data_IF_295548715419
#
_entry.id   IF_295548715419
#
_cell.length_a   1.000
_cell.length_b   1.000
_cell.length_c   1.000
_cell.angle_alpha   90.00
_cell.angle_beta   90.00
_cell.angle_gamma   90.00
#
_symmetry.space_group_name_H-M   'P 1'
#
loop_
_entity.id
_entity.type
_entity.pdbx_description
1 polymer ?
#
# COMPACT_ATOMS: atom_id res chain seq x y z
N UNK A 1 -10.27 16.51 4.26
CA UNK A 1 -10.21 15.33 3.06
C UNK A 1 -11.14 14.54 3.70
N UNK A 2 -12.17 14.02 3.12
CA UNK A 2 -13.46 13.25 3.46
C UNK A 2 -12.24 11.78 3.86
N UNK A 3 -13.37 10.83 4.23
CA UNK A 3 -13.22 9.51 5.00
C UNK A 3 -12.91 8.55 3.54
N UNK A 4 -14.18 9.22 2.72
CA UNK A 4 -14.17 8.39 1.22
C UNK A 4 -12.84 8.71 0.20
N UNK A 5 -12.54 10.31 0.32
CA UNK A 5 -11.49 10.35 -0.04
C UNK A 5 -10.25 9.66 0.04
N UNK A 6 -9.45 9.12 1.41
CA UNK A 6 -9.21 8.42 2.31
C UNK A 6 -8.85 6.73 1.67
N UNK A 7 -10.07 6.65 1.83
CA UNK A 7 -10.43 5.32 1.67
C UNK A 7 -10.15 4.73 0.07
N UNK A 8 -10.57 5.92 -0.36
CA UNK A 8 -10.30 5.50 -2.41
C UNK A 8 -8.45 6.25 -2.35
N UNK A 9 -7.89 6.74 -2.02
CA UNK A 9 -6.29 6.61 -1.92
C UNK A 9 -5.90 5.54 -1.74
N UNK A 10 -6.25 5.06 -0.30
CA UNK A 10 -5.59 3.80 0.41
C UNK A 10 -5.74 2.29 -0.31
N UNK A 11 -7.16 2.18 -1.69
CA UNK A 11 -7.60 1.23 -2.19
C UNK A 11 -6.30 1.41 -3.28
N UNK A 12 -6.34 2.37 -3.96
CA UNK A 12 -5.87 2.65 -5.15
C UNK A 12 -4.11 2.29 -5.25
N UNK A 13 -3.81 2.90 -3.93
CA UNK A 13 -2.08 3.08 -3.52
C UNK A 13 -2.08 1.67 -3.70
N UNK A 14 -2.65 0.72 -2.76
CA UNK A 14 -2.52 -0.91 -2.65
C UNK A 14 -2.43 -1.67 -3.71
N UNK A 15 -3.80 -1.29 -4.74
CA UNK A 15 -4.10 -2.02 -5.94
C UNK A 15 -2.91 -2.05 -6.63
N UNK A 16 -2.28 -0.33 -6.98
CA UNK A 16 -1.32 -0.32 -7.73
C UNK A 16 0.24 -0.93 -7.33
N UNK A 17 0.93 -1.47 -5.89
CA UNK A 17 1.45 -1.58 -5.54
C UNK A 17 1.40 -3.32 -5.76
N UNK A 18 0.45 -3.46 -5.47
CA UNK A 18 0.02 -5.14 -6.06
C UNK A 18 0.23 -5.66 -7.24
N UNK A 19 -0.17 -5.01 -8.08
CA UNK A 19 -0.53 -4.85 -9.88
C UNK A 19 0.91 -4.64 -10.18
N UNK A 20 1.86 -3.73 -9.65
CA UNK A 20 3.14 -3.44 -10.34
C UNK A 20 4.35 -4.71 -9.80
N UNK A 21 3.86 -5.30 -8.65
CA UNK A 21 4.93 -6.38 -8.23
C UNK A 21 4.63 -7.21 -9.17
N UNK A 22 3.04 -8.08 -9.85
CA UNK A 22 2.85 -8.88 -10.30
C UNK A 22 3.64 -8.67 -11.69
N UNK A 23 3.27 -7.59 -12.12
CA UNK A 23 3.91 -7.42 -13.31
C UNK A 23 5.49 -7.08 -13.31
N UNK A 24 6.61 -7.32 -12.18
CA UNK A 24 7.62 -6.93 -11.98
C UNK A 24 7.84 -8.55 -12.05
N UNK A 25 7.17 -9.22 -11.43
CA UNK A 25 7.83 -10.72 -11.16
C UNK A 25 7.37 -11.44 -13.12
N UNK A 26 6.69 -10.77 -13.53
CA UNK A 26 6.03 -11.57 -14.68
C UNK A 26 7.50 -11.35 -15.51
N UNK A 27 8.39 -9.96 -15.70
CA UNK A 27 9.02 -9.49 -16.79
C UNK A 27 10.47 -9.83 -16.39
N UNK A 28 11.04 -9.59 -15.04
CA UNK A 28 12.04 -9.92 -14.38
C UNK A 28 12.20 -10.61 -13.63
N UNK A 29 13.15 -12.12 -13.79
CA UNK A 29 13.78 -13.31 -13.12
C UNK A 29 14.37 -12.74 -11.36
N UNK A 30 14.72 -11.06 -11.65
CA UNK A 30 14.90 -10.79 -9.73
C UNK A 30 14.28 -9.76 -9.37
N UNK A 31 13.12 -10.07 -9.45
CA UNK A 31 12.03 -9.30 -8.94
C UNK A 31 12.30 -9.57 -7.71
N UNK A 32 11.70 -8.46 -6.76
CA UNK A 32 11.54 -8.69 -5.43
C UNK A 32 10.64 -9.64 -5.05
N UNK A 33 10.86 -10.61 -4.31
CA UNK A 33 9.65 -11.84 -3.92
C UNK A 33 8.75 -11.64 -2.44
N UNK A 34 8.15 -9.86 -2.44
CA UNK A 34 7.46 -10.02 -1.60
C UNK A 34 6.55 -10.62 -1.16
N UNK A 35 6.11 -11.50 -1.79
CA UNK A 35 4.76 -12.67 -1.71
C UNK A 35 5.75 -13.91 -0.65
N UNK A 36 6.31 -14.05 -0.39
CA UNK A 36 7.54 -14.87 0.46
C UNK A 36 7.75 -14.26 1.58
N UNK A 37 7.94 -13.14 1.82
CA UNK A 37 8.18 -12.45 2.96
C UNK A 37 7.21 -12.40 3.52
N UNK A 38 5.85 -11.84 2.87
CA UNK A 38 4.45 -12.03 3.91
C UNK A 38 4.26 -13.11 4.45
N UNK A 39 4.10 -14.30 3.38
CA UNK A 39 3.86 -16.19 4.21
C UNK A 39 4.71 -15.85 5.19
N UNK A 40 6.23 -15.59 4.64
CA UNK A 40 6.76 -16.14 6.56
C UNK A 40 6.72 -15.58 7.55
N UNK A 41 6.19 -13.48 7.65
CA UNK A 41 6.21 -13.07 8.53
C UNK A 41 4.78 -13.75 8.49
N UNK A 42 3.74 -14.34 8.42
CA UNK A 42 2.09 -14.45 8.90
C UNK A 42 2.93 -15.77 9.88
N UNK A 43 3.84 -16.75 9.08
CA UNK A 43 3.94 -17.63 9.79
C UNK A 43 5.10 -17.61 11.05
N UNK A 44 5.71 -16.65 11.08
CA UNK A 44 6.60 -16.43 12.25
C UNK A 44 5.66 -15.88 13.20
N UNK A 45 4.83 -15.28 12.85
CA UNK A 45 3.35 -14.03 13.63
C UNK A 45 2.99 -15.36 14.43
N UNK A 46 2.40 -16.06 14.11
CA UNK A 46 1.53 -17.39 14.35
C UNK A 46 2.24 -18.41 15.10
N UNK A 47 3.35 -18.68 14.85
CA UNK A 47 4.19 -19.42 15.82
C UNK A 47 4.67 -18.98 16.67
N UNK A 48 4.73 -17.31 16.60
CA UNK A 48 5.05 -16.59 18.00
C UNK A 48 3.97 -16.79 19.34
N UNK A 49 2.75 -16.92 18.82
CA UNK A 49 1.52 -16.83 19.21
C UNK A 49 1.26 -18.14 19.79
N UNK A 50 2.07 -19.23 19.42
CA UNK A 50 1.41 -20.74 19.18
C UNK A 50 -0.10 -21.24 18.97
N UNK A 51 -0.17 -20.14 17.73
CA UNK A 51 -0.78 -20.51 17.18
C UNK A 51 -0.87 -22.11 15.84
N UNK A 52 -1.70 -23.03 15.55
CA UNK A 52 -1.45 -23.21 14.24
C UNK A 52 -1.18 -22.64 12.78
N UNK A 53 -0.42 -22.91 12.15
CA UNK A 53 -0.28 -22.29 10.95
C UNK A 53 -0.78 -23.13 9.99
N UNK A 54 -1.69 -22.23 8.99
CA UNK A 54 -2.81 -22.57 8.03
C UNK A 54 -1.81 -23.72 6.87
N UNK A 55 -2.77 -24.39 6.06
CA UNK A 55 -2.08 -24.93 4.45
C UNK A 55 -1.65 -23.34 4.24
N UNK A 56 -0.40 -24.10 2.66
CA UNK A 56 0.18 -23.05 2.17
C UNK A 56 -0.88 -21.83 1.54
N UNK A 57 -1.83 -22.76 0.77
CA UNK A 57 -2.99 -21.84 0.20
C UNK A 57 -3.59 -20.78 0.89
N UNK A 58 -4.02 -20.88 2.42
CA UNK A 58 -4.24 -20.66 3.36
C UNK A 58 -3.97 -19.35 3.81
N UNK A 59 -1.87 -19.35 4.06
CA UNK A 59 -1.37 -18.76 4.00
C UNK A 59 -1.21 -18.06 3.33
N UNK A 60 -1.30 -18.31 1.95
CA UNK A 60 -1.54 -16.88 0.77
C UNK A 60 -2.54 -16.17 0.69
N UNK A 61 -4.07 -17.09 0.91
CA UNK A 61 -5.11 -15.82 1.09
C UNK A 61 -5.28 -15.36 2.30
N UNK A 62 -4.03 -15.69 3.38
CA UNK A 62 -4.24 -14.71 4.31
C UNK A 62 -3.32 -13.43 3.85
N UNK A 63 -2.40 -13.51 3.64
CA UNK A 63 -1.36 -12.72 2.95
C UNK A 63 -1.73 -11.70 1.97
N UNK A 64 -2.66 -12.12 1.15
CA UNK A 64 -3.51 -11.19 0.33
C UNK A 64 -3.99 -10.42 1.07
N UNK A 65 -5.54 -10.84 1.91
CA UNK A 65 -6.06 -10.55 2.65
C UNK A 65 -5.76 -9.31 3.77
N UNK A 66 -4.60 -9.44 4.28
CA UNK A 66 -3.91 -8.50 5.08
C UNK A 66 -3.44 -7.05 4.72
N UNK A 67 -2.36 -7.80 3.85
CA UNK A 67 -1.96 -7.03 2.46
C UNK A 67 -2.97 -5.64 2.18
N UNK A 68 -4.21 -6.41 1.92
CA UNK A 68 -5.46 -5.86 1.17
C UNK A 68 -5.53 -4.45 2.23
N UNK A 69 -6.16 -4.99 3.49
CA UNK A 69 -5.97 -4.20 4.61
C UNK A 69 -5.83 -3.72 5.22
N UNK A 70 -4.42 -3.95 5.24
CA UNK A 70 -3.38 -3.23 5.87
C UNK A 70 -2.55 -1.67 5.57
N UNK A 71 -2.17 -2.33 3.83
CA UNK A 71 -1.86 -1.36 2.92
C UNK A 71 -2.77 -0.05 2.21
N UNK A 72 -4.18 -0.92 2.73
CA UNK A 72 -5.41 0.22 2.52
C UNK A 72 -5.43 1.27 3.41
N UNK A 73 -4.84 0.41 4.66
CA UNK A 73 -5.86 1.69 5.85
C UNK A 73 -3.76 2.81 6.03
N UNK A 74 -3.33 1.94 5.36
CA UNK A 74 -1.88 2.36 5.43
C UNK A 74 -1.70 3.79 4.31
N UNK A 75 -1.65 3.54 2.80
CA UNK A 75 -1.71 4.53 2.17
C UNK A 75 -2.78 5.58 2.31
N UNK A 76 -4.21 5.16 3.06
CA UNK A 76 -5.27 6.05 3.35
C UNK A 76 -4.69 6.86 4.52
N UNK A 77 -3.94 6.52 4.51
CA UNK A 77 -3.20 8.17 5.99
C UNK A 77 -3.00 9.08 4.65
N UNK A 78 -2.81 9.20 3.75
CA UNK A 78 -2.16 10.07 2.36
C UNK A 78 -3.26 11.13 2.54
N UNK A 79 -4.44 10.65 2.25
CA UNK A 79 -5.57 11.44 2.50
C UNK A 79 -6.33 11.80 3.45
N UNK A 80 -5.25 11.53 4.68
CA UNK A 80 -6.34 12.12 6.17
C UNK A 80 -5.59 13.53 6.36
N UNK A 81 -6.36 14.34 6.51
CA UNK A 81 -6.17 16.12 6.81
C UNK A 81 -6.39 17.25 5.41
N UNK A 82 -5.65 17.93 5.12
CA UNK A 82 -5.75 19.23 4.07
C UNK A 82 -5.24 18.50 2.90
N UNK A 83 -5.63 19.29 1.43
CA UNK A 83 -5.36 18.41 0.23
C UNK A 83 -3.79 19.30 0.02
N UNK A 84 -3.91 20.59 0.45
CA UNK A 84 -2.03 20.87 0.17
C UNK A 84 -0.86 19.94 0.72
N UNK A 85 -0.83 19.52 1.29
CA UNK A 85 -0.08 18.48 1.62
C UNK A 85 -0.11 16.73 1.00
N UNK A 86 -1.49 16.57 0.52
CA UNK A 86 -1.61 14.79 -0.08
C UNK A 86 -0.43 14.21 -0.76
N UNK A 87 0.10 14.92 -1.80
CA UNK A 87 1.50 14.38 -2.01
C UNK A 87 2.38 14.05 -1.50
N UNK A 88 2.87 15.23 -0.62
CA UNK A 88 4.20 14.92 0.17
C UNK A 88 3.85 13.94 1.14
N UNK A 89 2.70 13.82 1.77
CA UNK A 89 2.20 12.18 2.26
C UNK A 89 2.49 11.20 2.11
N UNK A 90 1.22 11.12 0.56
CA UNK A 90 1.46 9.82 -0.18
C UNK A 90 2.88 9.53 -0.23
N UNK A 91 4.11 10.76 -0.73
CA UNK A 91 5.52 10.20 -1.20
C UNK A 91 6.26 9.84 0.22
N UNK A 92 5.92 9.95 0.97
CA UNK A 92 6.75 10.05 2.28
C UNK A 92 6.27 8.66 2.69
N UNK A 93 4.73 8.52 3.03
CA UNK A 93 4.00 7.08 3.41
C UNK A 93 5.13 5.85 2.20
N UNK A 94 5.11 5.79 0.92
CA UNK A 94 5.40 5.40 -0.22
C UNK A 94 7.26 5.08 0.43
N UNK A 95 7.66 6.29 0.60
CA UNK A 95 8.96 6.11 0.95
C UNK A 95 9.69 5.18 2.41
N UNK A 96 8.64 5.74 3.60
CA UNK A 96 9.16 4.78 4.57
C UNK A 96 8.32 3.01 4.33
N UNK A 97 7.62 3.44 3.70
CA UNK A 97 6.89 1.37 3.26
C UNK A 97 8.07 0.65 2.67
N UNK A 98 8.43 2.07 1.42
CA UNK A 98 9.19 0.94 0.80
C UNK A 98 10.89 0.59 1.35
N UNK A 99 11.37 1.72 2.21
CA UNK A 99 12.49 1.34 3.27
C UNK A 99 12.27 0.73 4.44
N UNK A 100 11.15 0.42 4.74
CA UNK A 100 10.61 -0.76 5.54
C UNK A 100 10.73 -1.34 5.14
N UNK A 101 10.04 -2.35 3.60
CA UNK A 101 10.33 -3.44 3.23
C UNK A 101 11.37 -4.37 2.87
N UNK A 102 12.48 -2.82 2.47
CA UNK A 102 14.15 -3.25 1.88
C UNK A 102 14.69 -3.69 3.25
N UNK A 103 14.39 -3.29 4.22
CA UNK A 103 15.52 -3.18 5.83
C UNK A 103 14.71 -4.43 6.64
N UNK A 104 13.33 -4.57 6.76
CA UNK A 104 13.20 -5.33 7.52
C UNK A 104 13.54 -7.08 7.47
N UNK A 105 13.50 -7.41 6.17
CA UNK A 105 13.91 -8.96 5.90
C UNK A 105 14.70 -9.39 7.55
N UNK A 106 15.82 -8.70 7.44
CA UNK A 106 17.06 -9.07 8.06
C UNK A 106 16.81 -9.01 9.50
N UNK A 107 16.66 -7.77 10.00
CA UNK A 107 16.21 -7.97 11.31
C UNK A 107 15.22 -9.19 11.98
N UNK A 108 14.10 -9.56 11.00
CA UNK A 108 13.22 -10.46 11.36
C UNK A 108 13.73 -12.06 11.08
N UNK A 109 15.00 -11.69 10.80
CA UNK A 109 15.79 -13.38 10.41
C UNK A 109 14.88 -14.08 9.05
N UNK A 110 14.17 -13.36 8.03
CA UNK A 110 12.67 -13.59 7.07
C UNK A 110 13.51 -13.97 6.05
N UNK A 111 13.15 -14.56 5.46
CA UNK A 111 13.92 -15.18 3.96
C UNK A 111 14.63 -13.65 2.81
N UNK A 112 16.14 -13.65 2.63
CA UNK A 112 15.87 -12.57 2.30
C UNK A 112 15.54 -12.02 0.50
N UNK A 113 15.46 -13.47 0.29
CA UNK A 113 14.86 -13.42 -1.56
C UNK A 113 14.21 -12.33 -2.31
N UNK A 114 13.48 -11.61 -1.34
CA UNK A 114 12.93 -9.67 -1.41
C UNK A 114 13.84 -9.24 -1.25
N UNK A 115 15.01 -8.92 -0.94
CA UNK A 115 15.76 -7.86 -0.94
C UNK A 115 17.51 -8.10 -1.35
N UNK A 116 17.76 -9.13 -1.84
CA UNK A 116 18.96 -9.55 -1.99
C UNK A 116 19.57 -8.92 -2.50
N UNK A 117 19.44 -8.08 -3.29
CA UNK A 117 20.76 -6.77 -4.13
C UNK A 117 20.11 -5.68 -3.79
N UNK A 118 21.24 -4.39 -4.32
CA UNK A 118 20.95 -3.20 -4.12
C UNK A 118 19.93 -2.90 -4.82
N UNK A 119 19.64 -3.40 -6.00
CA UNK A 119 18.97 -3.28 -7.16
C UNK A 119 17.59 -4.09 -7.23
N UNK A 120 17.27 -4.98 -6.06
CA UNK A 120 16.11 -5.68 -5.80
C UNK A 120 15.29 -4.49 -4.65
N UNK A 121 16.59 -3.70 -3.67
CA UNK A 121 15.56 -3.04 -2.84
C UNK A 121 15.31 -1.23 -3.32
N UNK A 122 15.98 -1.11 -4.28
CA UNK A 122 15.18 0.26 -5.09
C UNK A 122 14.09 -0.37 -5.81
N UNK A 123 14.23 -1.51 -6.22
CA UNK A 123 12.91 -1.75 -6.99
C UNK A 123 11.86 -1.90 -5.71
N UNK A 124 11.79 -2.26 -4.53
CA UNK A 124 11.02 -2.56 -3.86
C UNK A 124 10.53 -0.70 -3.18
N UNK A 125 11.83 -0.03 -3.02
CA UNK A 125 11.51 1.36 -2.69
C UNK A 125 10.75 1.74 -3.66
N UNK A 126 11.14 1.87 -5.20
CA UNK A 126 10.20 2.21 -6.19
C UNK A 126 8.99 1.76 -6.10
N UNK A 127 8.48 0.67 -5.82
CA UNK A 127 7.15 -0.14 -6.31
C UNK A 127 6.44 0.67 -4.88
N UNK A 128 6.79 0.82 -3.77
CA UNK A 128 5.89 1.55 -2.63
C UNK A 128 5.69 3.02 -2.78
N UNK A 129 6.87 4.03 -3.57
CA UNK A 129 6.30 5.03 -3.74
C UNK A 129 5.28 5.03 -4.61
N UNK A 130 5.55 4.29 -5.96
CA UNK A 130 4.78 4.47 -7.03
C UNK A 130 3.19 4.06 -6.05
N UNK A 131 2.61 3.38 -5.11
CA UNK A 131 1.47 3.01 -4.62
C UNK A 131 1.13 4.31 -3.74
N UNK A 132 2.25 5.04 -2.94
CA UNK A 132 2.18 6.35 -2.23
C UNK A 132 1.51 7.59 -2.88
N UNK A 133 2.32 7.55 -4.47
CA UNK A 133 1.87 8.55 -5.20
C UNK A 133 0.45 8.01 -6.23
N UNK A 134 -0.09 7.18 -6.38
CA UNK A 134 -1.27 6.98 -6.84
C UNK A 134 -2.40 6.85 -5.49
N UNK A 135 -2.02 6.52 -4.37
CA UNK A 135 -2.80 6.83 -2.85
C UNK A 135 -3.08 8.40 -3.10
N UNK A 136 -2.34 9.67 -3.47
CA UNK A 136 -2.01 10.78 -3.34
C UNK A 136 -3.20 11.33 -4.51
N UNK A 137 -3.16 10.52 -5.83
CA UNK A 137 -3.50 11.16 -7.01
C UNK A 137 -5.10 10.82 -7.14
N UNK A 138 -5.59 9.46 -6.21
CA UNK A 138 -6.69 8.98 -6.37
C UNK A 138 -7.57 9.99 -5.09
N UNK A 139 -6.99 10.17 -3.61
CA UNK A 139 -7.65 10.76 -2.61
C UNK A 139 -7.77 12.40 -3.43
N UNK A 140 -7.16 12.95 -3.77
CA UNK A 140 -7.13 14.36 -4.67
C UNK A 140 -8.04 14.13 -5.58
N UNK A 141 -8.53 13.41 -6.13
CA UNK A 141 -9.50 12.90 -7.30
C UNK A 141 -10.54 12.81 -7.03
N UNK A 142 -10.91 12.15 -6.12
CA UNK A 142 -12.19 11.92 -5.40
C UNK A 142 -12.65 13.25 -4.45
N UNK A 143 -11.62 13.73 -3.76
CA UNK A 143 -11.86 15.09 -2.91
C UNK A 143 -12.00 16.48 -3.83
N UNK A 144 -11.78 16.56 -5.03
CA UNK A 144 -12.13 17.86 -5.91
C UNK A 144 -13.69 17.46 -6.43
N UNK A 145 -14.08 16.08 -6.90
CA UNK A 145 -15.34 15.56 -7.31
C UNK A 145 -16.53 15.99 -6.06
N UNK A 146 -16.17 15.37 -4.82
CA UNK A 146 -16.86 15.76 -3.70
C UNK A 146 -17.06 17.44 -3.42
N UNK A 147 -16.14 18.53 -3.52
CA UNK A 147 -16.26 19.57 -3.39
C UNK A 147 -17.04 19.87 -4.58
N UNK A 148 -16.83 19.92 -5.62
CA UNK A 148 -17.79 20.42 -6.87
C UNK A 148 -18.95 20.12 -7.04
N UNK A 149 -19.50 18.88 -6.04
CA UNK A 149 -20.75 18.33 -5.82
C UNK A 149 -21.65 19.21 -5.02
N UNK A 150 -20.98 19.78 -3.54
CA UNK A 150 -21.35 20.12 -2.53
C UNK A 150 -21.48 22.06 -2.93
N UNK A 151 -20.14 22.14 -4.04
CA UNK A 151 -20.59 23.80 -4.82
C UNK A 151 -22.07 23.65 -5.80
N UNK A 152 -22.72 23.09 -6.05
CA UNK A 152 -23.57 22.90 -6.72
C UNK A 152 -24.96 22.69 -6.40
N UNK A 153 -24.72 22.16 -5.04
CA UNK A 153 -26.18 21.93 -4.14
C UNK A 153 -26.23 23.52 -3.77
N UNK A 154 -24.91 24.02 -3.11
CA UNK A 154 -25.07 24.89 -2.61
C UNK A 154 -25.59 26.23 -3.25
N UNK A 155 -25.36 26.23 -4.01
CA UNK A 155 -25.64 27.28 -5.55
C UNK A 155 -27.31 27.11 -5.57
N UNK A 156 -27.70 25.60 -6.31
CA UNK A 156 -29.25 25.13 -6.16
C UNK A 156 -30.41 25.93 -5.01
N UNK A 157 -29.65 25.49 -3.66
CA UNK A 157 -30.65 26.08 -2.92
C UNK A 157 -30.24 27.65 -2.07
N UNK A 158 -29.29 27.96 -2.56
CA UNK A 158 -29.27 29.56 -2.89
C UNK A 158 -30.42 30.30 -3.65
N UNK A 159 -31.26 29.59 -4.47
CA UNK A 159 -31.72 30.27 -5.49
C UNK A 159 -33.44 30.49 -5.25
N UNK A 160 -33.90 29.97 -3.96
CA UNK A 160 -35.12 29.55 -3.70
C UNK A 160 -35.52 30.55 -2.72
#
# INVERSE_FOLDING_TARGET
MKVTSALAGGLAGTVTVASLHEALRRITPNAPRMDLLDMELIRKGLKAINKKQPSQEGLQRWAVGGELISDTAYYGLAGIGGKKSVWLRGALLGLAAGITAAVLPKPLHLHEQANKTLGTSLMTIGLYLAGGLAAAAMAQLVENAQTNDEDVEEFSEGIF
#
